data_IF_977274301414
#
_entry.id   IF_977274301414
#
_cell.length_a   1.000
_cell.length_b   1.000
_cell.length_c   1.000
_cell.angle_alpha   90.00
_cell.angle_beta   90.00
_cell.angle_gamma   90.00
#
_symmetry.space_group_name_H-M   'P 1'
#
loop_
_entity.id
_entity.type
_entity.pdbx_description
1 polymer ?
#
# COMPACT_ATOMS: atom_id res chain seq x y z
N UNK A 1 -39.90 -61.90 -15.26
CA UNK A 1 -39.55 -60.82 -13.95
C UNK A 1 -37.73 -62.04 -13.46
N UNK A 2 -36.87 -61.51 -13.91
CA UNK A 2 -35.93 -61.00 -14.02
C UNK A 2 -35.39 -61.11 -12.85
N UNK A 3 -33.99 -62.03 -12.84
CA UNK A 3 -33.04 -62.49 -11.79
C UNK A 3 -32.20 -61.81 -12.41
N UNK A 4 -31.56 -60.37 -12.32
CA UNK A 4 -30.09 -59.87 -11.89
C UNK A 4 -29.76 -59.48 -10.62
N UNK A 5 -29.04 -60.01 -11.13
CA UNK A 5 -27.58 -59.91 -9.27
C UNK A 5 -26.47 -60.00 -9.98
N UNK A 6 -26.37 -58.83 -10.47
CA UNK A 6 -24.95 -58.25 -11.13
C UNK A 6 -23.67 -58.71 -9.98
N UNK A 7 -22.35 -58.54 -10.33
CA UNK A 7 -21.22 -59.58 -9.23
C UNK A 7 -20.80 -57.98 -8.80
N UNK A 8 -20.79 -57.76 -7.52
CA UNK A 8 -20.67 -56.50 -6.74
C UNK A 8 -18.43 -56.57 -7.45
N UNK A 9 -18.32 -55.41 -7.76
CA UNK A 9 -17.20 -54.92 -8.23
C UNK A 9 -16.61 -54.87 -6.96
N UNK A 10 -16.10 -55.70 -6.67
CA UNK A 10 -15.14 -55.28 -5.26
C UNK A 10 -13.71 -53.99 -5.85
N UNK A 11 -13.70 -53.18 -5.99
CA UNK A 11 -12.25 -52.40 -5.78
C UNK A 11 -11.26 -52.48 -5.01
N UNK A 12 -10.39 -53.18 -5.49
CA UNK A 12 -9.26 -53.81 -4.42
C UNK A 12 -8.62 -52.47 -4.54
N UNK A 13 -8.69 -52.19 -3.37
CA UNK A 13 -7.62 -50.89 -3.01
C UNK A 13 -5.92 -51.59 -3.68
N UNK A 14 -5.38 -51.26 -4.80
CA UNK A 14 -4.25 -51.11 -4.73
C UNK A 14 -3.29 -50.20 -3.63
N UNK A 15 -2.82 -51.06 -2.69
CA UNK A 15 -1.73 -50.35 -2.35
C UNK A 15 0.05 -50.11 -2.92
N UNK A 16 -0.31 -48.65 -3.42
CA UNK A 16 0.67 -48.37 -3.55
C UNK A 16 2.15 -48.61 -2.80
N UNK A 17 3.37 -49.46 -3.94
CA UNK A 17 4.35 -49.43 -2.49
C UNK A 17 5.12 -48.07 -2.87
N UNK A 18 5.30 -47.62 -1.28
CA UNK A 18 6.22 -46.49 -1.02
C UNK A 18 7.60 -46.67 -1.58
N UNK A 19 8.19 -45.68 -2.43
CA UNK A 19 9.66 -45.37 -2.13
C UNK A 19 10.70 -44.04 -2.28
N UNK A 20 11.03 -44.21 -1.20
CA UNK A 20 11.86 -43.09 -0.48
C UNK A 20 12.40 -42.35 -1.12
N UNK A 21 13.21 -43.07 -2.39
CA UNK A 21 13.95 -42.21 -3.51
C UNK A 21 15.80 -42.44 -3.09
N UNK A 22 16.08 -42.75 -1.52
CA UNK A 22 17.38 -43.17 -1.13
C UNK A 22 17.72 -41.61 -0.18
N UNK A 23 18.53 -41.41 0.15
CA UNK A 23 18.75 -40.01 1.07
C UNK A 23 19.67 -39.18 0.05
N UNK A 24 19.83 -38.10 0.21
CA UNK A 24 20.87 -37.12 -0.60
C UNK A 24 21.73 -35.98 0.87
N UNK A 25 22.61 -35.50 0.12
CA UNK A 25 23.63 -35.15 1.06
C UNK A 25 23.74 -33.78 0.23
N UNK A 26 23.22 -32.18 1.49
CA UNK A 26 23.21 -30.70 1.18
C UNK A 26 24.52 -30.38 1.82
N UNK A 27 25.44 -29.50 1.55
CA UNK A 27 26.58 -28.71 2.14
C UNK A 27 25.78 -27.50 1.98
N UNK A 28 25.45 -26.52 2.78
CA UNK A 28 24.87 -24.86 3.24
C UNK A 28 25.57 -24.80 4.57
N UNK A 29 26.41 -23.46 4.20
CA UNK A 29 27.19 -23.26 4.56
C UNK A 29 28.35 -24.03 5.80
N UNK A 30 28.46 -24.31 6.42
CA UNK A 30 29.48 -25.31 7.06
C UNK A 30 28.56 -26.71 7.67
N UNK A 31 27.26 -26.94 7.48
CA UNK A 31 26.66 -27.73 7.85
C UNK A 31 26.37 -28.60 6.64
N UNK A 32 26.52 -30.11 6.84
CA UNK A 32 25.90 -30.85 6.02
C UNK A 32 24.70 -31.32 6.12
N UNK A 33 23.58 -31.54 5.36
CA UNK A 33 21.72 -32.09 5.77
C UNK A 33 22.08 -33.59 5.13
N UNK A 34 21.70 -34.46 5.32
CA UNK A 34 21.74 -35.62 5.06
C UNK A 34 19.98 -35.84 5.03
N UNK A 35 19.36 -36.02 3.77
CA UNK A 35 17.60 -36.13 4.07
C UNK A 35 17.17 -37.02 2.63
N UNK A 36 16.15 -37.56 3.01
CA UNK A 36 15.45 -37.97 2.10
C UNK A 36 15.29 -37.37 0.92
N UNK A 37 15.34 -38.23 -0.87
CA UNK A 37 15.65 -37.56 -2.37
C UNK A 37 14.14 -36.99 -2.46
N UNK A 38 13.01 -38.10 -2.32
CA UNK A 38 11.76 -38.23 -2.77
C UNK A 38 11.23 -36.86 -2.45
N UNK A 39 11.24 -36.06 -1.34
CA UNK A 39 10.21 -34.40 -1.05
C UNK A 39 10.58 -33.46 -1.96
N UNK A 40 11.99 -33.61 -2.10
CA UNK A 40 12.81 -32.40 -3.23
C UNK A 40 12.26 -32.93 -4.04
N UNK A 41 12.08 -33.88 -5.07
CA UNK A 41 11.76 -34.55 -6.62
C UNK A 41 10.48 -33.78 -6.47
N UNK A 42 9.38 -34.52 -5.55
CA UNK A 42 8.15 -33.91 -5.88
C UNK A 42 7.84 -33.24 -5.58
N UNK A 43 8.28 -32.21 -4.97
CA UNK A 43 7.68 -30.86 -4.39
C UNK A 43 8.23 -29.65 -5.92
N UNK A 44 9.84 -30.16 -6.14
CA UNK A 44 10.61 -29.11 -7.26
C UNK A 44 10.78 -30.02 -8.55
N UNK A 45 10.27 -29.64 -9.68
CA UNK A 45 10.93 -29.81 -11.19
C UNK A 45 12.22 -29.71 -11.60
N UNK A 46 13.01 -28.87 -10.67
CA UNK A 46 14.28 -28.28 -10.63
C UNK A 46 15.32 -29.49 -10.10
N UNK A 47 14.63 -30.22 -8.68
CA UNK A 47 14.92 -31.04 -7.91
C UNK A 47 15.11 -32.27 -9.16
N UNK A 48 14.19 -32.92 -9.08
CA UNK A 48 13.64 -33.44 -9.81
C UNK A 48 14.54 -34.00 -11.60
N UNK A 49 14.16 -32.55 -12.50
CA UNK A 49 15.41 -32.83 -13.05
C UNK A 49 17.26 -33.15 -12.81
N UNK A 50 17.20 -32.58 -11.62
CA UNK A 50 18.61 -32.18 -11.41
C UNK A 50 19.22 -34.13 -11.64
N UNK A 51 18.21 -34.99 -10.18
CA UNK A 51 18.66 -36.01 -9.83
C UNK A 51 17.89 -37.08 -11.02
N UNK A 52 17.49 -36.79 -11.90
CA UNK A 52 17.40 -37.68 -13.28
C UNK A 52 18.37 -37.77 -13.88
N UNK A 53 19.43 -36.91 -14.19
CA UNK A 53 20.79 -36.38 -14.77
C UNK A 53 21.32 -37.49 -14.68
N UNK A 54 22.23 -38.40 -15.53
CA UNK A 54 22.86 -39.51 -15.37
C UNK A 54 23.92 -38.77 -14.93
N UNK A 55 24.77 -39.65 -14.31
CA UNK A 55 26.00 -39.64 -13.19
C UNK A 55 27.26 -38.94 -14.20
N UNK A 56 28.15 -38.10 -14.13
CA UNK A 56 29.21 -37.39 -14.97
C UNK A 56 29.80 -38.49 -14.54
N UNK A 57 30.78 -38.54 -16.37
CA UNK A 57 31.97 -39.28 -16.52
C UNK A 57 32.89 -39.83 -15.78
N UNK A 58 33.20 -39.02 -14.33
CA UNK A 58 34.00 -39.50 -13.65
C UNK A 58 33.58 -40.09 -12.47
N UNK A 59 32.36 -40.39 -12.22
CA UNK A 59 32.13 -41.12 -10.96
C UNK A 59 31.99 -40.29 -9.75
N UNK A 60 32.05 -39.27 -9.75
CA UNK A 60 31.74 -38.10 -8.43
C UNK A 60 30.07 -37.50 -9.20
N UNK A 61 29.41 -38.33 -7.99
CA UNK A 61 27.98 -38.30 -8.41
C UNK A 61 27.56 -37.42 -6.51
N UNK A 62 27.40 -35.79 -6.97
CA UNK A 62 26.71 -35.02 -6.63
C UNK A 62 25.47 -35.70 -5.44
N UNK A 63 26.14 -34.91 -4.08
CA UNK A 63 24.76 -35.61 -2.93
C UNK A 63 24.60 -36.94 -2.57
N UNK A 64 25.91 -37.80 -3.13
CA UNK A 64 25.83 -39.26 -2.86
C UNK A 64 26.27 -39.82 -1.25
N UNK A 65 27.07 -38.90 -0.85
CA UNK A 65 27.74 -39.01 0.51
C UNK A 65 28.55 -37.96 1.35
N UNK A 66 28.53 -37.83 2.61
CA UNK A 66 29.35 -36.66 2.98
C UNK A 66 30.37 -35.98 2.61
N UNK A 67 31.03 -36.67 1.82
CA UNK A 67 32.34 -36.56 1.18
C UNK A 67 32.18 -35.60 -0.13
N UNK A 68 30.80 -35.66 -0.63
CA UNK A 68 30.85 -35.43 -1.75
C UNK A 68 29.18 -35.09 -1.99
N UNK A 69 28.65 -33.81 -1.13
CA UNK A 69 27.55 -33.21 -1.02
C UNK A 69 27.23 -32.05 -2.16
N UNK A 70 26.05 -31.73 -2.39
CA UNK A 70 25.40 -30.61 -3.24
C UNK A 70 25.77 -29.99 -2.12
N UNK A 71 26.60 -28.61 -3.04
CA UNK A 71 26.85 -27.91 -2.38
C UNK A 71 26.14 -26.70 -2.65
N UNK A 72 25.54 -25.70 -1.92
CA UNK A 72 24.66 -25.01 -1.69
C UNK A 72 25.01 -22.90 -1.32
N UNK A 73 25.72 -22.80 -2.38
CA UNK A 73 26.59 -21.70 -1.78
C UNK A 73 25.81 -20.19 -2.07
N UNK A 74 25.76 -19.49 -0.67
CA UNK A 74 24.74 -18.12 -1.20
C UNK A 74 23.44 -18.45 -0.34
N UNK A 75 23.12 -19.70 0.13
CA UNK A 75 22.03 -19.69 0.99
C UNK A 75 22.47 -20.23 2.59
N UNK A 76 21.63 -19.87 3.28
CA UNK A 76 21.39 -19.92 4.52
C UNK A 76 20.94 -21.13 5.46
N UNK A 77 22.04 -21.72 6.55
CA UNK A 77 21.55 -23.05 6.79
C UNK A 77 19.87 -23.06 7.69
N UNK A 78 19.35 -21.89 8.43
CA UNK A 78 19.06 -21.66 9.05
C UNK A 78 17.08 -21.59 8.07
N UNK A 79 17.71 -20.77 6.96
CA UNK A 79 16.36 -20.93 5.83
C UNK A 79 16.31 -22.60 5.38
N UNK A 80 17.42 -23.23 4.85
CA UNK A 80 17.70 -24.26 4.85
C UNK A 80 16.54 -25.40 6.01
N UNK A 81 17.15 -25.30 7.36
CA UNK A 81 16.52 -26.01 8.32
C UNK A 81 14.82 -25.81 8.57
N UNK A 82 14.41 -24.37 7.86
CA UNK A 82 12.67 -24.06 8.50
C UNK A 82 12.68 -24.58 7.18
N UNK A 83 13.32 -24.92 5.95
CA UNK A 83 11.83 -25.51 4.63
C UNK A 83 12.21 -26.74 4.81
N UNK A 84 13.18 -27.86 5.48
CA UNK A 84 13.34 -29.14 5.81
C UNK A 84 12.13 -29.54 7.03
N UNK A 85 12.36 -28.53 7.75
CA UNK A 85 10.80 -28.92 8.84
C UNK A 85 9.40 -28.99 7.85
N UNK A 86 9.24 -28.54 7.20
CA UNK A 86 8.03 -28.05 5.85
C UNK A 86 7.89 -29.30 5.22
N UNK A 87 9.50 -29.56 4.81
CA UNK A 87 9.29 -30.81 3.65
C UNK A 87 8.88 -32.22 4.83
N UNK A 88 9.78 -32.33 6.07
CA UNK A 88 9.57 -33.60 6.55
C UNK A 88 9.08 -33.13 8.26
N UNK A 89 7.39 -32.45 8.06
CA UNK A 89 7.24 -32.32 9.50
C UNK A 89 7.34 -33.92 10.64
N UNK A 90 8.06 -33.85 11.84
CA UNK A 90 7.93 -34.72 12.42
C UNK A 90 6.38 -35.52 13.08
N UNK A 91 6.12 -36.37 13.50
CA UNK A 91 5.23 -37.34 13.95
C UNK A 91 4.44 -36.21 14.99
N UNK A 92 5.37 -36.01 15.56
CA UNK A 92 4.61 -34.82 16.82
C UNK A 92 4.50 -33.60 17.31
N UNK A 93 4.83 -33.00 15.81
CA UNK A 93 4.62 -32.02 14.98
C UNK A 93 3.36 -31.81 14.51
N UNK A 94 2.43 -33.44 13.71
CA UNK A 94 1.40 -33.01 13.34
C UNK A 94 0.64 -33.93 14.19
N UNK A 95 0.78 -34.84 14.96
CA UNK A 95 0.25 -34.89 15.86
C UNK A 95 -0.68 -34.30 17.30
N UNK A 96 0.37 -33.46 17.69
CA UNK A 96 0.31 -32.32 18.47
C UNK A 96 -0.78 -31.01 18.37
N UNK A 97 -0.24 -31.03 16.64
CA UNK A 97 -1.08 -29.65 15.95
C UNK A 97 0.28 -28.87 16.60
N UNK A 98 1.29 -28.21 16.79
CA UNK A 98 2.22 -27.79 17.24
C UNK A 98 3.15 -26.72 16.74
N UNK A 99 2.78 -27.79 15.32
CA UNK A 99 3.94 -27.11 13.86
C UNK A 99 3.56 -25.39 14.23
N UNK A 100 5.30 -25.07 14.25
CA UNK A 100 4.64 -23.26 14.04
C UNK A 100 6.42 -23.13 13.55
N UNK A 101 6.14 -22.26 12.51
CA UNK A 101 7.61 -21.57 12.28
C UNK A 101 7.62 -20.07 12.41
N UNK A 102 8.65 -19.10 12.62
CA UNK A 102 8.60 -18.16 13.11
C UNK A 102 8.54 -17.52 11.76
N UNK A 103 8.61 -16.16 11.94
CA UNK A 103 8.45 -15.46 10.67
C UNK A 103 9.33 -15.14 9.72
N UNK A 104 10.89 -15.21 10.32
CA UNK A 104 12.30 -14.93 9.73
C UNK A 104 12.30 -16.68 8.70
N UNK A 105 11.43 -17.89 9.62
CA UNK A 105 11.97 -18.84 9.34
C UNK A 105 11.21 -18.96 8.07
N UNK A 106 9.82 -18.86 7.83
CA UNK A 106 8.66 -18.40 6.82
C UNK A 106 9.15 -18.18 5.57
N UNK A 107 9.88 -16.61 5.72
CA UNK A 107 10.56 -16.06 4.96
C UNK A 107 11.72 -16.89 4.58
N UNK A 108 12.57 -17.71 4.83
CA UNK A 108 13.40 -18.55 4.74
C UNK A 108 12.90 -19.67 3.34
N UNK A 109 11.87 -19.82 3.93
CA UNK A 109 10.57 -20.99 3.12
C UNK A 109 10.40 -20.59 2.08
N UNK A 110 10.10 -19.24 2.09
CA UNK A 110 9.20 -18.47 0.67
C UNK A 110 10.32 -18.51 -0.17
N UNK A 111 11.83 -17.74 0.59
CA UNK A 111 12.87 -17.81 -0.52
C UNK A 111 13.37 -18.68 -1.27
N UNK A 112 13.35 -20.02 -0.51
CA UNK A 112 14.09 -21.34 -0.86
C UNK A 112 13.15 -21.68 -2.11
N UNK A 113 11.56 -22.28 -1.71
CA UNK A 113 10.40 -22.72 -2.51
C UNK A 113 10.59 -21.79 -3.60
N UNK A 114 10.86 -20.09 -3.47
CA UNK A 114 10.43 -19.71 -4.74
C UNK A 114 11.92 -19.70 -5.54
N UNK A 115 13.26 -20.27 -5.47
CA UNK A 115 14.21 -20.21 -6.09
C UNK A 115 14.45 -21.68 -6.61
N UNK A 116 13.51 -22.52 -5.95
CA UNK A 116 13.46 -24.19 -6.28
C UNK A 116 12.23 -24.25 -7.07
N UNK A 117 11.57 -23.53 -7.06
CA UNK A 117 10.30 -23.83 -8.03
C UNK A 117 9.53 -24.69 -7.29
N UNK A 118 9.05 -24.79 -5.75
CA UNK A 118 8.62 -25.66 -5.00
C UNK A 118 7.06 -25.02 -4.96
N UNK A 119 6.52 -25.30 -5.92
CA UNK A 119 4.83 -24.34 -5.88
C UNK A 119 3.97 -24.37 -4.94
N UNK A 120 3.85 -25.84 -4.25
CA UNK A 120 2.89 -25.86 -3.62
C UNK A 120 3.55 -25.36 -2.03
N UNK A 121 4.74 -25.33 -1.72
CA UNK A 121 5.60 -24.98 -0.60
C UNK A 121 5.42 -23.19 -0.75
N UNK A 122 5.43 -22.65 -1.56
CA UNK A 122 5.27 -21.66 -1.95
C UNK A 122 4.41 -20.74 -1.90
N UNK A 123 3.35 -21.36 -2.19
CA UNK A 123 2.14 -20.89 -1.78
C UNK A 123 1.67 -20.71 -0.37
N UNK A 124 2.48 -22.27 0.60
CA UNK A 124 1.93 -22.21 1.65
C UNK A 124 2.80 -21.23 2.69
N UNK A 125 3.77 -21.21 2.25
CA UNK A 125 4.28 -20.01 3.08
C UNK A 125 4.06 -18.51 3.10
N UNK A 126 3.61 -18.17 1.99
CA UNK A 126 2.54 -17.04 1.60
C UNK A 126 1.74 -16.98 2.23
N UNK A 127 0.40 -18.28 2.01
CA UNK A 127 -0.43 -18.35 3.65
C UNK A 127 -0.17 -18.08 4.40
N UNK A 128 0.75 -18.59 5.08
CA UNK A 128 0.93 -18.63 6.77
C UNK A 128 1.65 -17.11 6.91
N UNK A 129 2.76 -16.51 6.29
CA UNK A 129 3.11 -15.13 6.34
C UNK A 129 2.24 -14.26 5.80
N UNK A 130 0.75 -14.06 5.56
CA UNK A 130 0.03 -13.62 5.37
C UNK A 130 -1.05 -13.35 6.43
N UNK A 131 -0.94 -14.11 7.10
CA UNK A 131 -1.50 -14.14 8.65
C UNK A 131 -0.84 -13.35 9.75
N UNK A 132 0.56 -13.69 9.41
CA UNK A 132 1.68 -12.76 10.20
C UNK A 132 1.58 -10.68 10.13
N UNK A 133 1.43 -10.26 10.85
CA UNK A 133 1.35 -8.58 11.03
C UNK A 133 2.59 -8.63 10.01
N UNK A 134 3.08 -8.33 8.89
CA UNK A 134 3.85 -7.22 8.22
C UNK A 134 4.06 -6.28 8.19
N UNK A 135 5.29 -5.50 8.21
CA UNK A 135 5.24 -3.75 8.34
C UNK A 135 4.78 -3.61 6.78
N UNK A 136 4.55 -2.14 6.78
CA UNK A 136 3.85 -2.38 4.93
C UNK A 136 5.34 -2.30 3.89
N UNK A 137 6.18 -1.97 4.58
CA UNK A 137 7.75 -1.40 3.63
C UNK A 137 8.25 -3.00 3.53
N UNK A 138 7.81 -3.76 4.80
CA UNK A 138 8.73 -5.54 4.57
C UNK A 138 7.71 -5.99 3.34
N UNK A 139 6.35 -5.46 3.55
CA UNK A 139 5.52 -6.77 2.74
C UNK A 139 5.41 -6.51 1.31
N UNK A 140 6.00 -5.03 0.86
CA UNK A 140 6.51 -4.17 -0.23
C UNK A 140 7.65 -4.68 -0.73
N UNK A 141 8.90 -4.84 -0.10
CA UNK A 141 10.15 -5.77 -0.78
C UNK A 141 10.08 -7.03 -0.60
N UNK A 142 9.46 -7.81 0.46
CA UNK A 142 9.00 -9.31 0.18
C UNK A 142 8.19 -9.86 -1.00
N UNK A 143 7.60 -9.05 -0.87
CA UNK A 143 6.53 -9.42 -2.41
C UNK A 143 7.51 -8.38 -3.52
N UNK A 144 8.40 -7.61 -4.12
CA UNK A 144 8.66 -7.47 -4.91
C UNK A 144 10.16 -8.58 -4.78
N UNK A 145 10.77 -9.09 -4.19
CA UNK A 145 11.49 -9.81 -4.10
C UNK A 145 11.70 -11.35 -4.57
N UNK A 146 10.29 -11.69 -3.92
CA UNK A 146 9.61 -13.44 -3.86
C UNK A 146 8.48 -13.25 -5.39
N UNK A 147 8.01 -12.18 -6.08
CA UNK A 147 7.11 -12.01 -6.64
C UNK A 147 5.68 -12.59 -6.79
N UNK A 148 5.44 -11.82 -5.19
CA UNK A 148 3.91 -12.05 -4.98
C UNK A 148 2.97 -11.21 -5.45
N UNK A 149 2.40 -11.22 -6.19
CA UNK A 149 1.89 -10.02 -7.11
C UNK A 149 0.39 -9.28 -5.84
N UNK A 150 0.13 -10.27 -5.17
CA UNK A 150 -1.25 -9.79 -3.99
C UNK A 150 -0.39 -8.81 -3.43
N UNK A 151 0.55 -9.35 -2.50
CA UNK A 151 1.24 -8.42 -1.51
C UNK A 151 2.04 -7.16 -1.98
N UNK A 152 2.63 -6.59 -3.51
CA UNK A 152 2.95 -5.59 -3.82
C UNK A 152 1.77 -4.74 -4.14
N UNK A 153 0.59 -5.76 -4.47
CA UNK A 153 -0.92 -4.43 -4.63
C UNK A 153 -1.35 -4.04 -3.56
N UNK A 154 -1.16 -4.87 -2.61
CA UNK A 154 -2.13 -4.33 -1.62
C UNK A 154 -0.79 -3.67 -0.72
N UNK A 155 0.30 -3.76 -0.67
CA UNK A 155 1.26 -2.93 0.14
C UNK A 155 1.49 -1.60 -0.49
N UNK A 156 1.78 -1.66 -1.45
CA UNK A 156 1.56 -0.57 -2.32
C UNK A 156 0.42 0.64 -1.57
N UNK A 157 -0.99 -0.07 -2.21
CA UNK A 157 -2.51 1.01 -2.31
C UNK A 157 -2.11 1.28 -0.37
N UNK A 158 -1.76 0.34 -0.17
CA UNK A 158 -1.54 0.82 1.61
C UNK A 158 -0.76 1.84 1.89
N UNK A 159 0.60 1.29 1.82
CA UNK A 159 1.37 2.75 1.96
C UNK A 159 1.15 4.00 1.23
N UNK A 160 0.58 3.85 -0.01
CA UNK A 160 0.13 5.20 -0.46
C UNK A 160 -0.86 6.36 0.42
N UNK A 161 -2.09 5.14 1.45
CA UNK A 161 -2.96 5.32 1.65
C UNK A 161 -2.78 6.18 3.37
N UNK A 162 -1.14 5.42 3.32
CA UNK A 162 -0.74 5.86 4.88
C UNK A 162 -0.35 7.62 5.13
N UNK A 163 -1.04 8.22 6.01
CA UNK A 163 -0.86 9.35 6.58
C UNK A 163 -0.47 9.76 8.20
N UNK A 164 0.56 10.31 8.66
CA UNK A 164 1.97 10.76 7.47
C UNK A 164 2.45 9.89 6.83
N UNK A 165 2.71 9.74 5.73
CA UNK A 165 3.38 9.12 4.50
C UNK A 165 4.95 8.74 5.20
N UNK A 166 5.28 8.13 5.44
CA UNK A 166 7.24 7.35 5.44
C UNK A 166 8.01 8.14 5.08
N UNK A 167 9.31 8.40 5.83
CA UNK A 167 10.09 9.04 5.63
C UNK A 167 10.90 8.73 4.22
N UNK A 168 11.03 9.76 3.68
CA UNK A 168 11.58 9.01 2.20
C UNK A 168 13.32 8.42 2.35
N UNK A 169 13.93 8.61 3.16
CA UNK A 169 15.19 7.91 3.95
C UNK A 169 15.11 6.56 4.04
N UNK A 170 13.33 6.07 4.62
CA UNK A 170 13.32 4.78 4.65
C UNK A 170 12.88 4.07 3.29
N UNK A 171 11.99 4.53 2.95
CA UNK A 171 10.98 4.09 1.72
C UNK A 171 12.34 3.91 0.38
N UNK A 172 13.65 5.00 0.40
CA UNK A 172 14.61 4.84 -0.40
C UNK A 172 15.48 3.93 0.19
N UNK A 173 15.96 3.56 1.43
CA UNK A 173 16.82 2.53 1.94
C UNK A 173 16.34 1.25 2.08
N UNK A 174 14.90 0.49 1.90
CA UNK A 174 14.19 -0.27 1.54
C UNK A 174 13.62 -0.80 0.61
N UNK A 175 12.84 -0.05 -0.46
CA UNK A 175 12.48 0.18 -1.75
C UNK A 175 13.14 0.62 -3.12
N UNK A 176 14.64 0.76 -2.62
CA UNK A 176 15.10 1.79 -4.02
C UNK A 176 14.10 2.85 -4.08
N UNK A 177 14.95 3.90 -4.88
CA UNK A 177 14.64 4.94 -4.98
C UNK A 177 13.38 5.25 -6.23
N UNK A 178 13.63 4.57 -7.09
CA UNK A 178 12.25 4.69 -8.28
C UNK A 178 11.13 4.66 -7.30
N UNK A 179 11.05 3.54 -6.95
CA UNK A 179 9.65 2.88 -5.94
C UNK A 179 9.33 4.15 -4.86
N UNK A 180 10.21 4.32 -4.42
CA UNK A 180 10.20 5.47 -3.48
C UNK A 180 9.66 7.04 -3.88
N UNK A 181 10.30 7.30 -4.95
CA UNK A 181 9.16 8.31 -5.67
C UNK A 181 8.23 8.30 -5.88
N UNK A 182 8.13 6.91 -7.13
CA UNK A 182 6.58 6.47 -7.76
C UNK A 182 5.58 6.88 -6.36
N UNK A 183 6.01 6.03 -4.94
CA UNK A 183 5.29 5.95 -3.86
C UNK A 183 4.78 7.72 -3.31
N UNK A 184 5.48 8.51 -3.31
CA UNK A 184 5.43 9.76 -2.74
C UNK A 184 4.96 10.41 -4.29
N UNK A 185 4.72 10.18 -5.39
CA UNK A 185 4.51 10.68 -6.71
C UNK A 185 3.00 10.37 -6.10
N UNK A 186 2.52 9.20 -6.48
CA UNK A 186 1.54 8.86 -6.64
C UNK A 186 0.25 9.54 -5.48
N UNK A 187 0.99 9.53 -4.09
CA UNK A 187 0.31 9.93 -3.09
C UNK A 187 0.41 11.65 -3.13
N UNK A 188 1.07 12.12 -3.87
CA UNK A 188 0.96 13.93 -4.33
C UNK A 188 -0.35 13.70 -4.99
N UNK A 189 -0.47 12.92 -5.76
CA UNK A 189 -1.96 13.05 -6.90
C UNK A 189 -2.77 12.95 -6.35
N UNK A 190 -2.96 11.81 -5.04
CA UNK A 190 -4.39 11.61 -4.53
C UNK A 190 -5.20 12.83 -3.81
N UNK A 191 -6.38 12.75 -3.96
CA UNK A 191 -6.92 13.91 -3.88
C UNK A 191 -6.39 13.56 -1.87
N UNK A 192 -6.28 14.52 -1.30
CA UNK A 192 -5.90 14.38 0.04
C UNK A 192 -7.67 15.10 0.17
N UNK A 193 -8.38 14.32 1.53
CA UNK A 193 -9.55 14.79 2.10
C UNK A 193 -9.56 16.47 2.07
N UNK A 194 -9.97 16.78 1.51
CA UNK A 194 -10.16 18.19 1.10
C UNK A 194 -11.00 18.63 2.41
N UNK A 195 -10.66 18.76 3.84
CA UNK A 195 -11.11 19.30 4.68
C UNK A 195 -11.35 20.80 4.91
N UNK A 196 -12.21 21.26 5.38
CA UNK A 196 -12.79 22.69 5.12
C UNK A 196 -12.00 23.84 5.29
N UNK A 197 -10.35 23.23 6.56
CA UNK A 197 -9.63 23.63 7.16
C UNK A 197 -8.79 24.86 5.82
N UNK A 198 -8.23 23.99 4.84
CA UNK A 198 -7.79 24.39 3.40
C UNK A 198 -8.31 25.35 2.75
N UNK A 199 -9.60 25.71 2.71
CA UNK A 199 -9.65 27.08 2.13
C UNK A 199 -9.96 28.19 3.49
N UNK A 200 -8.64 29.54 3.64
CA UNK A 200 -9.03 30.23 4.55
C UNK A 200 -9.12 31.56 3.69
N UNK A 201 -10.08 32.22 4.54
CA UNK A 201 -10.50 33.62 3.60
C UNK A 201 -10.35 34.82 4.74
N UNK A 202 -9.26 36.06 4.38
CA UNK A 202 -9.13 36.61 5.17
C UNK A 202 -10.20 38.10 4.94
N UNK A 203 -9.99 39.69 5.27
CA UNK A 203 -10.99 40.36 5.10
C UNK A 203 -10.37 41.22 3.87
N UNK A 204 -9.30 41.38 3.35
CA UNK A 204 -8.53 41.06 2.13
C UNK A 204 -9.15 40.84 0.90
N UNK A 205 -9.70 39.02 0.87
CA UNK A 205 -10.09 38.92 0.00
C UNK A 205 -11.17 38.86 -0.25
N UNK A 206 -12.40 39.74 0.62
CA UNK A 206 -13.24 40.18 0.16
C UNK A 206 -13.25 41.88 -0.38
N UNK A 207 -13.63 41.44 -2.09
CA UNK A 207 -13.80 42.20 -3.01
C UNK A 207 -15.09 43.21 -3.00
N UNK A 208 -14.74 44.39 -4.20
CA UNK A 208 -16.00 45.22 -4.34
C UNK A 208 -16.58 44.31 -5.58
N UNK A 209 -17.98 44.36 -6.10
CA UNK A 209 -18.23 43.33 -6.85
C UNK A 209 -18.06 44.31 -8.24
N UNK A 210 -17.94 45.70 -8.45
CA UNK A 210 -17.92 46.52 -9.43
C UNK A 210 -16.45 46.68 -10.10
N UNK A 211 -15.57 47.22 -8.62
CA UNK A 211 -14.34 47.43 -9.25
C UNK A 211 -12.97 46.22 -9.04
N UNK A 212 -13.29 45.19 -8.32
CA UNK A 212 -12.26 44.11 -7.93
C UNK A 212 -11.61 44.23 -6.83
N UNK A 213 -11.16 45.36 -6.47
CA UNK A 213 -10.26 45.67 -5.05
C UNK A 213 -11.03 45.34 -4.21
N UNK A 214 -9.95 44.82 -3.58
CA UNK A 214 -10.64 44.80 -1.66
C UNK A 214 -11.55 45.74 -1.36
N UNK A 215 -12.30 45.50 -0.39
CA UNK A 215 -13.14 46.55 0.17
C UNK A 215 -12.32 46.78 1.71
N UNK A 216 -11.77 46.19 2.36
CA UNK A 216 -11.68 46.46 3.48
C UNK A 216 -10.00 46.51 3.44
N UNK A 217 -9.67 47.48 3.86
CA UNK A 217 -8.15 48.25 4.21
C UNK A 217 -7.47 48.42 5.48
N UNK A 218 -8.78 48.28 6.71
CA UNK A 218 -8.68 48.42 8.10
C UNK A 218 -9.32 47.48 8.83
N UNK A 219 -8.18 47.03 9.76
CA UNK A 219 -9.05 46.15 10.59
C UNK A 219 -10.65 46.25 11.03
N UNK A 220 -11.38 45.21 10.88
CA UNK A 220 -12.89 45.23 11.20
C UNK A 220 -12.74 45.07 13.01
N UNK A 221 -13.94 45.78 13.97
CA UNK A 221 -13.59 45.22 14.94
C UNK A 221 -15.56 43.86 15.18
N UNK A 222 -15.26 42.67 15.65
CA UNK A 222 -16.01 41.63 15.53
C UNK A 222 -17.13 41.93 16.42
N UNK A 223 -18.40 41.84 16.03
CA UNK A 223 -19.32 42.42 16.93
C UNK A 223 -19.92 41.55 18.07
N UNK A 224 -19.35 40.54 18.09
CA UNK A 224 -19.56 39.39 18.94
C UNK A 224 -18.95 39.51 20.04
N UNK A 225 -17.47 39.46 20.00
CA UNK A 225 -16.26 38.91 20.45
C UNK A 225 -15.56 40.39 20.95
N UNK A 226 -15.76 41.82 20.15
CA UNK A 226 -15.00 42.79 20.50
C UNK A 226 -13.57 42.55 19.71
N UNK A 227 -13.07 41.59 19.48
CA UNK A 227 -11.75 41.30 18.99
C UNK A 227 -11.37 42.05 17.82
N UNK A 228 -10.17 42.51 17.46
CA UNK A 228 -9.90 42.97 15.93
C UNK A 228 -9.57 42.01 15.20
N UNK A 229 -10.44 42.05 13.80
CA UNK A 229 -9.65 41.08 12.58
C UNK A 229 -9.20 42.12 11.67
N UNK A 230 -8.00 41.49 11.82
CA UNK A 230 -6.69 42.00 10.80
C UNK A 230 -7.34 42.07 9.58
N UNK A 231 -6.87 42.66 8.39
CA UNK A 231 -7.27 42.84 7.35
C UNK A 231 -6.51 41.71 6.68
N UNK A 232 -5.21 40.97 6.70
CA UNK A 232 -4.51 39.65 5.85
C UNK A 232 -4.40 38.86 7.00
N UNK A 233 -5.28 38.98 8.28
CA UNK A 233 -5.60 37.39 9.22
C UNK A 233 -5.93 36.65 8.46
N UNK A 234 -6.15 35.34 7.84
CA UNK A 234 -5.96 34.90 7.34
C UNK A 234 -7.35 33.47 8.45
N UNK A 235 -6.75 33.45 9.72
CA UNK A 235 -7.33 32.56 10.96
C UNK A 235 -8.20 32.82 11.77
N UNK A 236 -8.56 34.34 11.17
CA UNK A 236 -10.00 35.01 12.31
C UNK A 236 -11.09 34.54 11.47
N UNK A 237 -11.40 34.46 10.75
CA UNK A 237 -12.40 34.31 9.92
C UNK A 237 -12.70 32.59 9.30
N UNK A 238 -13.77 32.56 9.51
CA UNK A 238 -14.43 31.07 8.79
C UNK A 238 -15.61 30.90 8.49
N UNK A 239 -15.91 30.13 7.61
CA UNK A 239 -17.66 29.70 6.71
C UNK A 239 -18.12 29.37 7.78
N UNK A 240 -19.72 29.41 7.77
CA UNK A 240 -20.32 28.57 8.52
C UNK A 240 -20.60 27.59 7.41
N UNK A 241 -20.90 26.03 8.38
CA UNK A 241 -21.22 25.33 7.55
C UNK A 241 -22.36 24.48 6.98
N UNK A 242 -22.46 24.46 5.82
CA UNK A 242 -23.38 24.41 4.41
C UNK A 242 -24.04 25.89 3.72
N UNK A 243 -22.95 26.52 3.48
CA UNK A 243 -22.90 27.89 3.34
C UNK A 243 -22.77 27.80 1.29
N UNK A 244 -24.00 27.78 0.52
CA UNK A 244 -23.93 27.68 -0.60
C UNK A 244 -23.55 29.12 -1.28
N UNK A 245 -22.37 29.54 -1.86
CA UNK A 245 -21.91 30.55 -2.41
C UNK A 245 -22.89 30.76 -4.17
N UNK A 246 -23.26 31.79 -4.29
CA UNK A 246 -23.32 32.30 -5.93
C UNK A 246 -22.41 32.12 -6.71
N UNK A 247 -22.94 31.53 -7.96
CA UNK A 247 -21.60 32.02 -9.30
C UNK A 247 -22.33 32.59 -10.15
N UNK A 248 -21.46 33.18 -10.85
CA UNK A 248 -21.53 34.23 -11.95
C UNK A 248 -20.58 33.43 -13.43
N UNK A 249 -21.05 32.61 -14.05
CA UNK A 249 -20.14 32.91 -15.16
C UNK A 249 -20.84 33.66 -16.46
N UNK A 250 -19.65 34.54 -17.12
CA UNK A 250 -19.39 35.13 -18.17
C UNK A 250 -18.00 34.99 -18.97
N UNK A 251 -18.06 35.12 -20.56
CA UNK A 251 -17.24 34.91 -21.29
C UNK A 251 -15.78 34.62 -20.84
N UNK A 252 -15.35 35.45 -20.00
CA UNK A 252 -14.05 35.16 -19.44
C UNK A 252 -14.07 35.51 -17.59
N UNK A 253 -14.96 35.72 -17.52
CA UNK A 253 -14.76 35.83 -16.01
C UNK A 253 -15.87 35.16 -15.01
N UNK A 254 -14.81 33.93 -13.90
CA UNK A 254 -15.36 33.76 -12.91
C UNK A 254 -15.74 34.47 -11.61
N UNK A 255 -16.86 34.57 -11.04
CA UNK A 255 -17.25 34.99 -9.48
C UNK A 255 -17.82 34.19 -8.58
N UNK A 256 -17.09 34.57 -7.84
CA UNK A 256 -17.78 33.76 -6.13
C UNK A 256 -18.48 35.25 -5.26
N UNK A 257 -19.69 35.21 -5.17
CA UNK A 257 -20.27 36.16 -4.61
C UNK A 257 -20.84 35.60 -2.97
N UNK A 258 -20.00 36.50 -1.97
CA UNK A 258 -20.09 36.06 -0.41
C UNK A 258 -21.24 36.41 0.06
N UNK A 259 -21.79 36.32 1.14
CA UNK A 259 -22.44 36.86 2.14
C UNK A 259 -21.50 36.56 3.48
N UNK A 260 -21.45 38.17 3.78
CA UNK A 260 -20.85 39.20 5.25
C UNK A 260 -21.58 37.79 6.28
N UNK A 261 -22.46 37.55 6.23
CA UNK A 261 -23.89 36.85 7.28
C UNK A 261 -23.38 35.44 7.26
N UNK A 262 -22.33 35.08 6.31
CA UNK A 262 -22.03 33.51 6.43
C UNK A 262 -20.70 33.58 6.70
N UNK A 263 -20.23 34.93 7.08
CA UNK A 263 -18.36 34.76 7.78
C UNK A 263 -18.44 34.52 9.24
N UNK A 264 -18.17 34.23 10.01
CA UNK A 264 -18.14 33.96 11.37
C UNK A 264 -16.73 34.16 11.60
N UNK A 265 -16.68 34.80 12.81
CA UNK A 265 -14.90 34.94 13.94
C UNK A 265 -14.75 33.77 14.29
N UNK A 266 -13.46 33.09 13.59
CA UNK A 266 -13.35 32.24 14.55
C UNK A 266 -13.49 31.78 15.96
N UNK A 267 -12.87 32.97 16.91
CA UNK A 267 -13.19 33.02 18.37
C UNK A 267 -14.91 32.72 18.89
N UNK A 268 -15.76 32.95 17.95
CA UNK A 268 -17.25 33.16 18.09
C UNK A 268 -18.09 32.00 17.72
N UNK A 269 -19.63 32.20 18.45
CA UNK A 269 -20.31 30.99 17.54
C UNK A 269 -20.79 30.97 16.41
N UNK A 270 -21.94 29.55 16.18
CA UNK A 270 -22.02 30.00 14.89
C UNK A 270 -23.53 30.87 14.29
N UNK A 271 -23.65 31.17 15.96
CA UNK A 271 -25.01 32.42 15.31
C UNK A 271 -24.52 33.61 15.36
N UNK A 272 -23.27 33.83 15.28
CA UNK A 272 -22.62 35.57 15.56
C UNK A 272 -22.25 35.80 14.13
N UNK A 273 -22.81 36.57 12.85
CA UNK A 273 -21.55 36.66 11.74
C UNK A 273 -20.58 38.01 12.63
N UNK A 274 -19.38 37.97 11.31
CA UNK A 274 -18.58 39.30 11.56
C UNK A 274 -18.83 40.53 11.88
N UNK A 275 -20.03 40.75 10.97
CA UNK A 275 -20.38 42.10 11.55
C UNK A 275 -22.02 42.52 10.52
N UNK A 276 -22.28 43.62 11.28
CA UNK A 276 -23.44 43.54 10.72
C UNK A 276 -24.29 45.01 10.34
N UNK A 277 -23.44 45.66 9.77
CA UNK A 277 -22.85 46.95 9.19
C UNK A 277 -24.05 46.81 7.61
N UNK A 278 -25.44 47.80 7.36
CA UNK A 278 -26.63 47.68 6.51
C UNK A 278 -25.57 47.34 5.10
N UNK A 279 -24.40 48.48 4.93
CA UNK A 279 -23.77 49.01 3.52
C UNK A 279 -22.37 48.97 3.76
N UNK A 280 -21.62 48.87 2.82
CA UNK A 280 -20.11 49.46 2.69
C UNK A 280 -19.84 50.39 1.82
N UNK A 281 -18.82 51.30 1.39
CA UNK A 281 -18.23 51.71 0.58
C UNK A 281 -16.77 51.13 -0.16
N UNK A 282 -16.62 50.85 -1.20
CA UNK A 282 -15.59 50.87 -2.06
C UNK A 282 -15.05 52.48 -1.86
N UNK A 283 -13.81 51.91 -0.90
CA UNK A 283 -12.76 52.95 -0.91
C UNK A 283 -12.10 53.32 -2.54
N UNK A 284 -11.67 52.37 -4.10
CA UNK A 284 -11.57 52.63 -5.01
C UNK A 284 -12.65 53.20 -6.20
N UNK A 285 -13.52 52.72 -6.36
CA UNK A 285 -14.71 52.95 -7.15
C UNK A 285 -16.07 53.77 -6.21
N UNK A 286 -16.43 54.04 -5.17
CA UNK A 286 -17.21 54.77 -4.14
C UNK A 286 -18.15 53.46 -4.73
N UNK A 287 -18.55 52.62 -5.12
CA UNK A 287 -19.64 52.34 -5.09
C UNK A 287 -20.25 51.73 -3.84
N UNK A 288 -21.83 51.26 -4.02
CA UNK A 288 -22.06 50.61 -2.41
C UNK A 288 -21.87 49.23 -2.43
N UNK A 289 -21.52 48.36 -1.80
CA UNK A 289 -21.36 47.01 -1.67
C UNK A 289 -22.42 46.48 -0.55
N UNK A 290 -23.41 45.56 -0.77
CA UNK A 290 -24.33 45.15 0.32
C UNK A 290 -23.72 44.23 1.05
N UNK A 291 -23.69 43.98 2.31
CA UNK A 291 -23.39 43.05 2.95
C UNK A 291 -23.84 40.99 2.23
N UNK A 292 -24.28 41.03 1.25
CA UNK A 292 -25.14 40.04 0.56
C UNK A 292 -24.22 40.01 -0.69
N UNK A 293 -23.74 40.75 -1.11
CA UNK A 293 -22.75 40.72 -2.43
C UNK A 293 -20.85 41.41 -2.61
N UNK A 294 -20.06 40.45 -1.07
CA UNK A 294 -18.62 40.76 -1.22
C UNK A 294 -18.70 39.64 -2.41
N UNK A 295 -17.46 39.99 -3.63
CA UNK A 295 -16.62 39.03 -4.33
C UNK A 295 -15.56 38.59 -3.61
N UNK A 296 -15.19 37.43 -3.82
CA UNK A 296 -14.08 37.10 -3.16
C UNK A 296 -12.57 37.13 -4.44
N UNK A 297 -11.77 37.77 -3.86
CA UNK A 297 -10.71 38.09 -4.57
C UNK A 297 -9.43 37.31 -3.55
N UNK A 298 -8.45 36.60 -4.87
CA UNK A 298 -7.16 36.34 -3.69
C UNK A 298 -7.51 35.58 -2.73
N UNK A 299 -8.21 34.35 -3.33
CA UNK A 299 -8.43 33.28 -1.69
C UNK A 299 -6.80 32.88 -1.61
N UNK A 300 -6.56 32.87 -0.70
CA UNK A 300 -5.22 31.87 -0.26
C UNK A 300 -5.68 30.80 -0.58
N UNK A 301 -5.05 29.58 -1.93
CA UNK A 301 -5.35 28.62 -2.46
C UNK A 301 -3.85 27.92 -1.65
N UNK A 302 -3.82 27.05 -0.83
CA UNK A 302 -2.77 26.20 -0.64
C UNK A 302 -2.76 24.72 -1.85
N UNK A 303 -2.51 25.48 -2.98
CA UNK A 303 -2.29 25.00 -4.11
C UNK A 303 -1.63 23.88 -4.43
N UNK A 304 -1.86 22.71 -4.20
CA UNK A 304 -1.15 21.81 -5.01
C UNK A 304 -2.01 21.05 -6.35
N UNK A 305 -1.86 21.35 -7.57
CA UNK A 305 -2.33 21.28 -9.02
C UNK A 305 -2.94 19.33 -8.69
N UNK A 306 -4.47 19.71 -9.46
CA UNK A 306 -5.09 18.13 -9.98
C UNK A 306 -4.47 17.95 -10.83
N UNK A 307 -3.64 17.03 -10.51
CA UNK A 307 -3.12 15.85 -11.56
C UNK A 307 -4.27 15.14 -11.77
N UNK A 308 -4.27 14.37 -13.10
CA UNK A 308 -5.34 13.42 -13.03
C UNK A 308 -4.92 12.15 -12.17
N UNK A 309 -5.90 11.36 -11.42
CA UNK A 309 -5.73 10.08 -10.45
C UNK A 309 -5.31 9.08 -11.54
N UNK A 310 -3.51 8.97 -11.26
CA UNK A 310 -3.12 7.91 -11.95
C UNK A 310 -3.17 7.04 -10.18
N UNK A 311 -3.95 5.76 -11.01
CA UNK A 311 -4.01 5.00 -10.23
C UNK A 311 -2.84 4.14 -9.80
N UNK A 312 -2.45 3.62 -8.78
CA UNK A 312 -1.27 2.71 -8.13
C UNK A 312 -0.85 1.60 -9.47
N UNK A 313 -2.48 0.67 -9.80
CA UNK A 313 -1.90 0.13 -10.77
C UNK A 313 -2.20 0.23 -12.01
N UNK A 314 -2.07 1.20 -12.60
CA UNK A 314 -1.29 2.03 -13.57
C UNK A 314 -0.50 2.10 -14.22
N UNK A 315 0.36 2.63 -12.87
CA UNK A 315 2.06 3.14 -13.09
C UNK A 315 3.08 1.47 -12.95
N UNK A 316 2.16 0.84 -11.95
CA UNK A 316 2.81 -0.37 -11.58
C UNK A 316 2.55 -1.53 -12.39
N UNK A 317 1.07 -1.65 -13.52
CA UNK A 317 0.34 -2.83 -13.78
C UNK A 317 1.76 -3.72 -14.13
N UNK A 318 2.71 -3.19 -15.00
CA UNK A 318 3.42 -4.58 -15.84
C UNK A 318 4.38 -5.21 -14.89
N UNK A 319 4.53 -4.17 -13.55
CA UNK A 319 5.42 -4.99 -12.18
C UNK A 319 4.42 -5.85 -11.95
N UNK A 320 3.46 -5.60 -11.97
CA UNK A 320 2.23 -6.22 -10.88
C UNK A 320 1.75 -7.69 -11.75
N UNK A 321 1.32 -7.40 -13.35
CA UNK A 321 1.77 -8.74 -14.31
C UNK A 321 2.66 -9.35 -14.32
N UNK A 322 3.86 -9.44 -14.29
CA UNK A 322 4.98 -9.77 -14.37
C UNK A 322 5.36 -11.18 -13.46
N UNK A 323 4.19 -10.31 -11.85
CA UNK A 323 4.50 -11.66 -10.82
C UNK A 323 3.15 -12.15 -10.97
N UNK A 324 1.98 -11.94 -11.63
CA UNK A 324 0.90 -13.22 -11.31
C UNK A 324 1.60 -14.22 -12.33
N UNK A 325 2.61 -14.38 -12.84
CA UNK A 325 3.21 -15.54 -13.68
C UNK A 325 3.82 -15.74 -13.08
N UNK A 326 3.99 -15.90 -11.73
CA UNK A 326 4.54 -16.83 -10.70
C UNK A 326 3.44 -17.44 -9.69
N UNK A 327 2.21 -17.31 -9.76
CA UNK A 327 1.11 -17.66 -8.76
C UNK A 327 0.64 -18.70 -9.38
N UNK A 328 0.80 -18.75 -11.18
CA UNK A 328 0.06 -19.97 -12.17
C UNK A 328 1.19 -21.36 -11.54
#
# INVERSE_FOLDING_TARGET
MSNANGPGTTTTSTVSRRKWGGMVFFKVEEIIFEVPRYRFSESSEVFETMFDLPPGSEGNVEGRDEGHPIVLEGYEAAHFDALLKVLYPTPDDLISGTFKLEKEEWIGVLNLSTRWSMKRIRKHAIDELSKIPLDLVEKVALAREHKVAKWFRDGVNDLVSEHPIRPLAELKSRLGIEMACALLWIQAQRPQERTEKDFAIALCSLGCPSCFKSVFHAPLTSWCCNRSISVADYSTIRLLNGTSGTFTYSANRFQISLKLTSLRCSSCLDSCPIDYRPDYHCSSCNSIVAPSNFRLINPLHRNRAIAPELNVSEMLKEEIASYESWDD
#
